data_IF_442259822890
#
_entry.id   IF_442259822890
#
_cell.length_a   1.000
_cell.length_b   1.000
_cell.length_c   1.000
_cell.angle_alpha   90.00
_cell.angle_beta   90.00
_cell.angle_gamma   90.00
#
_symmetry.space_group_name_H-M   'P 1'
#
loop_
_entity.id
_entity.type
_entity.pdbx_description
1 polymer ?
#
# COMPACT_ATOMS: atom_id res chain seq x y z
N UNK A 1 38.67 5.40 -88.79
CA UNK A 1 39.18 5.26 -86.97
C UNK A 1 38.08 6.05 -86.24
N UNK A 2 36.88 5.09 -85.59
CA UNK A 2 35.75 5.80 -84.77
C UNK A 2 36.00 6.33 -83.85
N UNK A 3 35.79 7.19 -83.28
CA UNK A 3 35.92 7.48 -81.79
C UNK A 3 34.86 7.61 -80.56
N UNK A 4 35.38 6.65 -79.44
CA UNK A 4 34.54 6.06 -78.55
C UNK A 4 34.22 7.30 -77.08
N UNK A 5 33.12 7.16 -77.03
CA UNK A 5 32.95 8.33 -75.96
C UNK A 5 33.28 7.80 -74.88
N UNK A 6 33.95 7.96 -73.37
CA UNK A 6 33.99 7.68 -71.87
C UNK A 6 32.63 8.44 -71.44
N UNK A 7 31.73 7.05 -70.68
CA UNK A 7 30.79 7.76 -70.08
C UNK A 7 31.68 7.82 -68.21
N UNK A 8 30.81 8.80 -68.01
CA UNK A 8 30.79 8.96 -66.49
C UNK A 8 30.39 8.51 -65.48
N UNK A 9 30.81 7.20 -64.51
CA UNK A 9 30.30 6.71 -63.98
C UNK A 9 30.14 7.60 -62.63
N UNK A 10 28.72 7.80 -62.08
CA UNK A 10 28.67 9.18 -61.21
C UNK A 10 28.93 7.97 -59.84
N UNK A 11 29.25 7.75 -58.35
CA UNK A 11 29.53 7.19 -57.73
C UNK A 11 27.87 7.67 -56.42
N UNK A 12 26.88 6.78 -56.03
CA UNK A 12 26.24 7.46 -55.15
C UNK A 12 26.92 6.81 -53.88
N UNK A 13 27.08 7.74 -52.89
CA UNK A 13 27.11 7.31 -51.34
C UNK A 13 25.83 7.45 -50.40
N UNK A 14 25.42 6.17 -50.28
CA UNK A 14 24.17 6.09 -49.30
C UNK A 14 24.83 6.17 -47.86
N UNK A 15 24.22 7.32 -47.30
CA UNK A 15 24.15 7.56 -45.42
C UNK A 15 23.33 6.62 -45.28
N UNK A 16 23.91 5.52 -44.29
CA UNK A 16 22.81 5.02 -43.78
C UNK A 16 22.96 5.76 -42.38
N UNK A 17 21.89 6.19 -42.27
CA UNK A 17 21.24 7.10 -41.19
C UNK A 17 21.25 5.70 -39.88
N UNK A 18 21.87 5.29 -38.99
CA UNK A 18 21.76 4.86 -37.81
C UNK A 18 20.67 5.34 -36.70
N UNK A 19 19.61 4.66 -37.14
CA UNK A 19 18.65 5.32 -35.95
C UNK A 19 18.88 4.42 -34.37
N UNK A 20 19.12 5.00 -33.55
CA UNK A 20 18.85 4.55 -32.21
C UNK A 20 17.50 4.27 -31.47
N UNK A 21 17.07 2.91 -32.03
CA UNK A 21 16.20 2.56 -31.14
C UNK A 21 16.52 2.38 -29.60
N UNK A 22 15.41 3.02 -29.31
CA UNK A 22 15.58 2.79 -27.57
C UNK A 22 15.05 1.66 -27.11
N UNK A 23 15.80 0.69 -26.73
CA UNK A 23 15.37 -0.91 -26.70
C UNK A 23 14.56 -0.55 -24.98
N UNK A 24 13.39 -0.71 -25.08
CA UNK A 24 12.14 -1.06 -24.36
C UNK A 24 12.76 -2.30 -23.74
N UNK A 25 13.44 -2.13 -21.90
CA UNK A 25 13.39 -3.35 -21.55
C UNK A 25 12.93 -4.61 -21.85
N UNK A 26 12.87 -5.66 -22.37
CA UNK A 26 12.06 -7.01 -22.43
C UNK A 26 11.99 -7.20 -20.83
N UNK A 27 10.57 -6.78 -20.28
CA UNK A 27 10.18 -7.07 -19.30
C UNK A 27 9.66 -8.99 -19.81
N UNK A 28 10.52 -9.58 -19.16
CA UNK A 28 10.63 -11.21 -19.16
C UNK A 28 8.84 -11.46 -18.86
N UNK A 29 8.10 -12.52 -19.77
CA UNK A 29 6.96 -12.93 -19.53
C UNK A 29 6.21 -12.31 -19.53
N UNK A 30 5.29 -11.89 -20.18
CA UNK A 30 3.96 -11.56 -19.60
C UNK A 30 3.28 -13.01 -18.32
N UNK A 31 2.88 -12.02 -17.34
CA UNK A 31 2.54 -12.65 -15.89
C UNK A 31 1.04 -13.16 -16.22
N UNK A 32 0.73 -14.28 -16.37
CA UNK A 32 -0.30 -14.81 -16.05
C UNK A 32 -0.71 -14.58 -14.70
N UNK A 33 -1.41 -13.00 -14.96
CA UNK A 33 -2.29 -12.56 -13.49
C UNK A 33 -3.48 -13.98 -13.62
N UNK A 34 -4.10 -14.14 -14.54
CA UNK A 34 -5.84 -14.57 -14.16
C UNK A 34 -5.25 -15.79 -13.35
N UNK A 35 -4.02 -16.73 -13.20
CA UNK A 35 -3.77 -17.81 -12.46
C UNK A 35 -3.20 -17.34 -10.91
N UNK A 36 -2.87 -15.79 -10.60
CA UNK A 36 -3.17 -15.66 -9.46
C UNK A 36 -4.19 -15.30 -8.70
N UNK A 37 -5.13 -14.22 -9.34
CA UNK A 37 -6.35 -14.27 -8.88
C UNK A 37 -7.05 -15.57 -8.43
N UNK A 38 -6.87 -16.57 -9.63
CA UNK A 38 -7.45 -17.85 -9.31
C UNK A 38 -6.68 -18.57 -7.88
N UNK A 39 -5.54 -18.16 -7.74
CA UNK A 39 -4.84 -19.00 -6.58
C UNK A 39 -4.59 -18.36 -5.44
N UNK A 40 -5.38 -16.91 -5.51
CA UNK A 40 -5.66 -16.32 -4.03
C UNK A 40 -7.20 -16.19 -3.83
N UNK A 41 -8.23 -16.52 -4.67
CA UNK A 41 -9.59 -16.69 -5.15
C UNK A 41 -9.63 -15.32 -4.75
N UNK A 42 -9.91 -14.03 -5.17
CA UNK A 42 -9.96 -13.14 -5.26
C UNK A 42 -9.63 -11.89 -6.19
N UNK A 43 -10.20 -11.11 -7.02
CA UNK A 43 -10.21 -9.96 -7.78
C UNK A 43 -9.07 -8.95 -6.95
N UNK A 44 -7.99 -8.29 -7.87
CA UNK A 44 -7.31 -7.38 -7.35
C UNK A 44 -8.03 -6.11 -7.46
N UNK A 45 -7.41 -4.84 -6.74
CA UNK A 45 -7.65 -3.44 -7.47
C UNK A 45 -6.69 -3.44 -7.94
N UNK A 46 -6.73 -2.53 -9.24
CA UNK A 46 -5.56 -2.53 -10.12
C UNK A 46 -5.31 -1.07 -9.75
N UNK A 47 -4.22 -0.50 -10.05
CA UNK A 47 -3.46 0.92 -10.12
C UNK A 47 -2.21 1.07 -10.82
N UNK A 48 -2.29 1.50 -12.18
CA UNK A 48 -1.41 0.80 -12.87
C UNK A 48 -0.83 -0.42 -13.25
N UNK A 49 0.40 -0.57 -13.05
CA UNK A 49 0.87 -2.19 -12.81
C UNK A 49 1.04 -2.86 -12.00
N UNK A 50 0.25 -1.95 -10.45
CA UNK A 50 0.33 -3.08 -9.38
C UNK A 50 -1.04 -3.91 -9.06
N UNK A 51 -1.11 -4.81 -8.66
CA UNK A 51 -2.30 -5.21 -8.13
C UNK A 51 -2.29 -5.56 -7.04
N UNK A 52 -3.51 -5.49 -6.18
CA UNK A 52 -3.82 -4.96 -4.91
C UNK A 52 -4.77 -5.97 -4.35
N UNK A 53 -4.29 -6.80 -3.84
CA UNK A 53 -5.43 -8.23 -3.46
C UNK A 53 -6.17 -7.68 -1.52
N UNK A 54 -6.94 -7.14 -1.55
CA UNK A 54 -7.52 -7.70 0.04
C UNK A 54 -8.23 -8.61 1.24
N UNK A 55 -7.61 -8.69 1.97
CA UNK A 55 -7.74 -9.59 2.90
C UNK A 55 -8.48 -9.10 4.63
N UNK A 56 -9.60 -8.44 4.33
CA UNK A 56 -10.39 -7.66 5.28
C UNK A 56 -10.87 -9.11 5.98
N UNK A 57 -10.26 -8.88 7.51
CA UNK A 57 -11.19 -9.66 9.22
C UNK A 57 -11.77 -9.22 9.24
N UNK A 58 -13.09 -10.06 8.30
CA UNK A 58 -14.73 -10.03 8.46
C UNK A 58 -15.08 -10.67 9.47
N UNK A 59 -14.44 -11.56 9.51
CA UNK A 59 -14.34 -12.85 11.01
C UNK A 59 -14.53 -11.99 12.20
N UNK A 60 -14.14 -10.96 12.46
CA UNK A 60 -13.25 -10.15 13.81
C UNK A 60 -14.31 -9.39 14.00
N UNK A 61 -14.63 -9.15 15.37
CA UNK A 61 -15.68 -8.06 16.00
C UNK A 61 -14.62 -7.25 16.92
N UNK A 62 -13.85 -6.55 16.19
CA UNK A 62 -12.34 -5.56 17.32
C UNK A 62 -13.40 -4.18 17.55
N UNK A 63 -12.75 -4.18 19.00
CA UNK A 63 -13.58 -2.70 19.06
C UNK A 63 -12.25 -1.88 19.98
N UNK A 64 -12.49 -0.71 20.20
CA UNK A 64 -11.89 0.08 20.37
C UNK A 64 -11.81 1.52 21.26
N UNK A 65 -11.22 1.66 22.56
CA UNK A 65 -12.47 3.13 23.02
C UNK A 65 -13.92 3.12 22.90
N UNK A 66 -14.48 1.86 23.14
CA UNK A 66 -16.14 1.89 22.63
C UNK A 66 -16.77 1.96 21.55
N UNK A 67 -15.86 1.69 20.32
CA UNK A 67 -16.24 2.28 18.92
C UNK A 67 -15.57 0.31 18.36
N UNK A 68 -16.74 0.08 17.35
CA UNK A 68 -16.45 -1.15 16.47
C UNK A 68 -15.85 -1.07 15.29
N UNK A 69 -15.08 -1.37 15.45
CA UNK A 69 -13.90 -1.46 14.16
C UNK A 69 -14.40 -1.81 12.92
N UNK A 70 -14.57 -0.99 11.54
CA UNK A 70 -14.88 -1.92 10.89
C UNK A 70 -13.70 -2.28 10.01
N UNK A 71 -13.64 -3.46 9.37
CA UNK A 71 -12.60 -4.14 8.64
C UNK A 71 -11.88 -2.52 7.57
N UNK A 72 -12.29 -2.14 7.01
CA UNK A 72 -11.92 -0.40 6.11
C UNK A 72 -11.47 -0.08 6.68
N UNK A 73 -11.74 0.06 8.29
CA UNK A 73 -10.98 1.72 9.29
C UNK A 73 -9.17 0.87 9.57
N UNK A 74 -9.43 -0.31 9.77
CA UNK A 74 -7.99 -1.28 10.25
C UNK A 74 -7.52 -2.25 10.32
N UNK A 75 -8.91 -3.11 10.06
CA UNK A 75 -9.09 -4.93 9.73
C UNK A 75 -8.87 -5.13 8.23
N UNK A 76 -8.03 -4.43 7.37
CA UNK A 76 -7.72 -4.64 6.16
C UNK A 76 -6.17 -5.25 6.11
N UNK A 77 -6.45 -6.70 5.91
CA UNK A 77 -5.06 -7.01 6.13
C UNK A 77 -4.88 -6.93 4.31
N UNK A 78 -3.39 -6.81 3.38
CA UNK A 78 -3.48 -7.29 1.86
C UNK A 78 -2.03 -7.74 2.01
N UNK A 79 -1.97 -8.18 0.55
CA UNK A 79 -0.51 -8.17 -0.51
C UNK A 79 -0.95 -7.27 -2.06
N UNK A 80 0.26 -7.26 -2.35
CA UNK A 80 0.45 -6.44 -3.48
C UNK A 80 1.34 -6.67 -4.84
N UNK A 81 1.26 -7.11 -5.15
CA UNK A 81 1.92 -7.61 -6.67
C UNK A 81 2.32 -6.37 -7.50
N UNK A 82 4.03 -5.82 -7.86
CA UNK A 82 4.03 -5.74 -9.01
C UNK A 82 5.05 -6.10 -10.20
N UNK A 83 5.09 -5.69 -10.94
CA UNK A 83 6.18 -6.38 -12.14
C UNK A 83 7.69 -6.26 -11.93
N UNK A 84 8.58 -7.38 -11.71
CA UNK A 84 9.60 -7.07 -11.50
C UNK A 84 10.82 -7.80 -12.39
N UNK A 85 12.03 -7.51 -12.28
CA UNK A 85 12.75 -8.76 -13.20
C UNK A 85 13.04 -9.69 -12.77
N UNK A 86 12.43 -11.04 -13.52
CA UNK A 86 12.33 -12.09 -12.98
C UNK A 86 11.06 -12.82 -12.84
N UNK A 87 9.99 -11.41 -12.44
CA UNK A 87 8.65 -12.20 -11.98
C UNK A 87 7.87 -11.19 -11.84
N UNK A 88 7.70 -10.88 -10.55
CA UNK A 88 6.79 -10.25 -9.92
C UNK A 88 7.59 -9.86 -8.19
N UNK A 89 7.88 -8.87 -7.83
CA UNK A 89 7.57 -8.31 -6.16
C UNK A 89 6.41 -8.08 -5.80
N UNK A 90 6.14 -8.97 -4.27
CA UNK A 90 4.90 -8.87 -3.35
C UNK A 90 5.37 -8.21 -2.50
N UNK A 91 4.95 -7.32 -1.73
CA UNK A 91 4.69 -6.69 -0.48
C UNK A 91 3.30 -7.10 0.27
N UNK A 92 3.17 -7.19 1.46
CA UNK A 92 2.24 -7.07 1.93
C UNK A 92 1.83 -7.01 3.65
N UNK A 93 0.70 -6.76 4.07
CA UNK A 93 0.95 -6.52 5.70
C UNK A 93 -0.75 -7.41 5.95
N UNK A 94 -0.46 -7.88 6.92
CA UNK A 94 -1.59 -9.14 6.82
C UNK A 94 -2.08 -8.90 8.29
N UNK A 95 -3.64 -8.62 8.45
CA UNK A 95 -4.17 -8.99 9.93
C UNK A 95 -4.40 -10.27 10.79
N UNK A 96 -3.02 -10.54 11.85
CA UNK A 96 -3.53 -11.83 12.54
C UNK A 96 -3.88 -11.65 14.23
N UNK A 97 -4.55 -12.64 14.83
CA UNK A 97 -4.67 -12.52 16.13
C UNK A 97 -3.12 -13.19 16.82
N UNK A 98 -2.73 -12.75 18.03
CA UNK A 98 -1.70 -13.37 18.43
C UNK A 98 -1.49 -14.73 18.32
N UNK A 99 -2.59 -15.95 18.23
CA UNK A 99 -2.00 -16.92 18.17
C UNK A 99 -2.09 -17.25 17.40
N UNK A 100 -2.43 -16.82 15.67
CA UNK A 100 -2.09 -16.96 14.55
C UNK A 100 -1.10 -16.28 13.92
N UNK A 101 -0.46 -15.32 14.37
CA UNK A 101 1.34 -14.87 13.64
C UNK A 101 2.44 -15.98 13.43
N UNK A 102 2.64 -16.69 14.59
CA UNK A 102 3.91 -17.81 14.59
C UNK A 102 3.64 -19.44 13.96
N UNK A 103 2.51 -19.54 13.14
CA UNK A 103 2.02 -20.71 12.45
C UNK A 103 2.14 -19.69 11.14
N UNK A 104 1.40 -18.50 10.41
CA UNK A 104 1.34 -17.96 9.38
C UNK A 104 2.84 -17.59 8.71
N UNK A 105 3.82 -17.26 9.66
CA UNK A 105 4.99 -16.82 9.73
C UNK A 105 5.63 -17.87 9.33
N UNK A 106 5.87 -19.04 10.04
CA UNK A 106 6.30 -20.26 9.86
C UNK A 106 6.53 -20.71 8.15
N UNK A 107 5.18 -20.56 8.09
CA UNK A 107 4.66 -20.99 6.88
C UNK A 107 5.09 -19.94 5.64
N UNK A 108 4.79 -18.99 5.57
CA UNK A 108 5.75 -17.75 4.48
C UNK A 108 7.30 -18.11 4.61
N UNK A 109 8.22 -17.89 6.08
CA UNK A 109 9.68 -18.51 5.64
C UNK A 109 10.29 -19.46 4.56
N UNK A 110 9.11 -20.84 5.57
CA UNK A 110 9.26 -22.11 4.80
C UNK A 110 9.09 -21.67 3.30
N UNK A 111 8.51 -20.57 2.78
CA UNK A 111 7.54 -21.25 1.39
C UNK A 111 8.75 -19.72 0.32
N UNK A 112 10.50 -19.14 1.11
CA UNK A 112 11.10 -18.20 0.82
C UNK A 112 10.33 -16.82 0.66
N UNK A 113 8.98 -16.48 1.54
CA UNK A 113 8.77 -15.21 1.61
C UNK A 113 9.51 -14.52 2.89
N UNK A 114 9.76 -13.24 2.79
CA UNK A 114 10.51 -12.48 4.16
C UNK A 114 9.14 -12.15 4.92
N UNK A 115 9.29 -11.76 6.27
CA UNK A 115 9.01 -11.18 7.29
C UNK A 115 9.83 -9.72 7.39
N UNK A 116 9.24 -9.31 7.49
CA UNK A 116 10.10 -7.37 7.07
C UNK A 116 9.61 -6.49 8.66
N UNK A 117 8.55 -6.92 9.54
CA UNK A 117 7.76 -6.79 10.67
C UNK A 117 6.57 -6.81 10.93
N UNK A 118 6.41 -7.16 12.66
CA UNK A 118 5.54 -7.97 13.42
C UNK A 118 5.16 -6.25 14.94
N UNK A 119 3.81 -5.96 14.55
CA UNK A 119 3.25 -4.68 15.45
C UNK A 119 2.31 -4.32 15.71
N UNK A 120 1.86 -3.24 15.69
CA UNK A 120 0.28 -3.08 16.38
C UNK A 120 0.29 -1.86 15.76
N UNK A 121 -1.28 -2.01 15.09
CA UNK A 121 -1.62 -0.57 14.64
C UNK A 121 -2.60 0.05 16.05
N UNK A 122 -3.02 -0.89 17.04
CA UNK A 122 -3.87 -0.37 17.54
C UNK A 122 -4.02 -0.19 19.46
N UNK A 123 -3.81 0.23 20.26
CA UNK A 123 -2.87 -0.17 21.81
C UNK A 123 -4.00 -1.03 22.41
N UNK A 124 -5.23 -0.83 22.42
CA UNK A 124 -5.90 -1.17 23.26
C UNK A 124 -7.12 -2.19 23.05
N UNK A 125 -7.10 -2.46 21.18
CA UNK A 125 -8.14 -3.41 20.48
C UNK A 125 -8.07 -4.44 21.38
N UNK A 126 -9.62 -5.05 21.39
CA UNK A 126 -10.67 -5.92 21.58
C UNK A 126 -10.98 -6.97 20.71
N UNK A 127 -11.04 -7.97 20.19
CA UNK A 127 -9.60 -8.81 20.31
C UNK A 127 -8.27 -7.73 19.97
N UNK A 128 -7.01 -8.26 20.44
CA UNK A 128 -6.07 -7.22 20.36
C UNK A 128 -5.45 -7.96 18.76
N UNK A 129 -5.68 -7.05 17.50
CA UNK A 129 -4.59 -7.39 16.32
C UNK A 129 -3.50 -6.99 15.82
N UNK A 130 -2.22 -7.92 15.29
CA UNK A 130 -1.31 -7.96 14.78
C UNK A 130 -1.36 -7.27 13.81
N UNK A 131 -0.05 -6.98 12.96
CA UNK A 131 0.56 -6.84 11.42
C UNK A 131 1.52 -7.27 11.42
N UNK A 132 1.60 -8.14 10.27
CA UNK A 132 2.85 -8.59 10.13
C UNK A 132 2.97 -8.39 8.33
N UNK A 133 4.45 -7.55 8.12
CA UNK A 133 4.64 -7.48 6.90
C UNK A 133 5.38 -8.53 6.16
N UNK A 134 5.21 -8.78 4.82
CA UNK A 134 5.53 -9.92 4.40
C UNK A 134 6.79 -9.18 2.65
N UNK A 135 7.36 -9.79 2.13
CA UNK A 135 8.07 -9.48 1.07
C UNK A 135 8.49 -10.52 0.61
N UNK A 136 8.58 -9.81 -0.97
CA UNK A 136 9.26 -11.28 -1.64
C UNK A 136 9.70 -11.12 -3.36
N UNK A 137 10.07 -12.03 -3.79
CA UNK A 137 10.56 -11.74 -5.02
C UNK A 137 10.89 -12.87 -5.94
N UNK A 138 9.77 -12.95 -7.56
CA UNK A 138 9.96 -14.28 -8.15
C UNK A 138 8.41 -14.75 -8.91
N UNK A 139 8.13 -16.03 -9.04
CA UNK A 139 7.67 -16.32 -9.82
C UNK A 139 5.97 -16.21 -9.28
N UNK A 140 5.03 -15.05 -9.76
CA UNK A 140 4.33 -14.94 -9.07
C UNK A 140 2.76 -15.26 -8.70
N UNK A 141 2.89 -16.82 -9.66
CA UNK A 141 2.04 -17.68 -9.39
C UNK A 141 2.48 -18.65 -8.00
N UNK A 142 3.75 -18.78 -7.87
CA UNK A 142 4.27 -19.73 -6.56
C UNK A 142 4.09 -18.68 -5.44
N UNK A 143 4.53 -17.17 -5.44
CA UNK A 143 4.15 -16.10 -4.61
C UNK A 143 3.19 -16.37 -3.88
N UNK A 144 1.51 -16.15 -4.72
CA UNK A 144 0.81 -16.51 -4.78
C UNK A 144 0.25 -17.71 -3.82
N UNK A 145 0.89 -18.38 -4.01
CA UNK A 145 0.37 -20.03 -3.12
C UNK A 145 1.08 -19.44 -2.20
N UNK A 146 1.63 -19.53 -2.47
CA UNK A 146 2.58 -19.26 -0.32
C UNK A 146 1.54 -18.60 -0.03
N UNK A 147 1.66 -17.46 -0.08
CA UNK A 147 0.51 -16.36 0.59
C UNK A 147 -0.63 -16.95 0.88
N UNK A 148 -1.34 -18.00 -0.02
CA UNK A 148 -2.64 -18.70 0.21
C UNK A 148 -2.61 -19.48 1.36
N UNK A 149 -1.34 -20.36 1.05
CA UNK A 149 -1.56 -21.56 1.92
C UNK A 149 -0.56 -20.81 3.77
N UNK A 150 0.10 -20.36 3.56
CA UNK A 150 0.26 -19.15 4.84
C UNK A 150 -0.74 -18.24 5.13
N UNK A 151 -1.62 -17.98 4.76
CA UNK A 151 -2.69 -17.57 5.30
C UNK A 151 -3.90 -18.35 5.29
N UNK A 152 -3.93 -19.78 5.00
CA UNK A 152 -4.73 -21.33 5.49
C UNK A 152 -4.32 -21.20 7.05
N UNK A 153 -3.35 -21.18 7.57
CA UNK A 153 -2.61 -21.09 9.13
C UNK A 153 -3.86 -20.54 9.97
N UNK A 154 -4.45 -19.41 9.35
CA UNK A 154 -4.99 -18.45 9.75
C UNK A 154 -6.74 -18.72 10.12
N UNK A 155 -7.60 -17.84 10.81
CA UNK A 155 -9.08 -17.67 10.46
C UNK A 155 -9.05 -16.42 9.08
N UNK A 156 -8.24 -16.08 8.60
CA UNK A 156 -8.42 -14.82 7.50
C UNK A 156 -9.07 -15.50 6.66
N UNK A 157 -10.31 -14.61 6.34
CA UNK A 157 -11.38 -15.16 5.16
C UNK A 157 -10.63 -15.28 3.14
N UNK A 158 -10.45 -16.47 3.32
CA UNK A 158 -9.35 -16.59 2.04
C UNK A 158 -10.67 -16.72 0.57
N UNK A 159 -11.48 -16.36 0.55
CA UNK A 159 -13.21 -16.51 -0.52
C UNK A 159 -13.58 -14.62 0.25
N UNK A 160 -13.92 -14.10 -1.16
CA UNK A 160 -14.59 -12.76 -0.90
C UNK A 160 -15.99 -12.78 -0.73
N UNK A 161 -16.62 -12.55 -0.03
CA UNK A 161 -17.97 -12.96 0.33
C UNK A 161 -18.67 -11.88 -0.43
N UNK A 162 -19.66 -12.40 -1.59
CA UNK A 162 -20.47 -11.49 -2.33
C UNK A 162 -21.58 -10.33 -1.49
N UNK A 163 -20.79 -9.15 -1.47
CA UNK A 163 -21.91 -8.27 -0.78
C UNK A 163 -23.00 -7.65 -2.23
N UNK A 164 -24.12 -8.23 -1.31
CA UNK A 164 -25.25 -7.98 -2.25
C UNK A 164 -25.94 -6.65 -2.02
N UNK A 165 -25.79 -6.36 -0.78
CA UNK A 165 -25.57 -4.93 -0.79
C UNK A 165 -24.77 -3.22 -1.00
N UNK A 166 -25.45 -2.32 -1.56
CA UNK A 166 -24.41 -1.09 -0.98
C UNK A 166 -23.57 -1.05 -0.11
N UNK A 167 -22.45 -0.56 -0.74
CA UNK A 167 -21.54 0.31 0.68
C UNK A 167 -22.23 1.33 1.75
N UNK A 168 -22.07 1.08 2.53
CA UNK A 168 -22.78 2.22 3.90
C UNK A 168 -22.20 3.41 3.74
N UNK A 169 -23.13 4.84 3.82
CA UNK A 169 -22.40 5.64 3.56
C UNK A 169 -21.71 6.07 4.46
N UNK A 170 -20.66 7.43 4.54
CA UNK A 170 -19.83 7.88 5.03
C UNK A 170 -20.80 9.35 5.18
N UNK A 171 -21.17 9.29 6.72
CA UNK A 171 -21.95 10.19 7.72
C UNK A 171 -20.75 11.39 8.08
N UNK A 172 -19.98 11.59 7.03
CA UNK A 172 -19.48 13.00 7.53
C UNK A 172 -19.17 14.03 6.18
N UNK A 173 -18.90 15.34 6.88
CA UNK A 173 -18.55 16.30 5.09
C UNK A 173 -17.24 15.91 4.73
N UNK A 174 -17.25 14.78 3.63
CA UNK A 174 -16.24 14.71 2.76
C UNK A 174 -15.60 15.73 2.04
N UNK A 175 -16.19 16.96 1.82
CA UNK A 175 -15.56 17.85 1.06
C UNK A 175 -15.09 18.39 1.91
N UNK A 176 -15.44 18.85 3.54
CA UNK A 176 -14.49 19.84 4.18
C UNK A 176 -13.38 18.93 4.60
N UNK A 177 -13.64 17.37 4.66
CA UNK A 177 -12.44 16.99 5.00
C UNK A 177 -11.18 16.95 3.80
N UNK A 178 -11.76 16.80 2.38
CA UNK A 178 -10.95 16.83 1.67
C UNK A 178 -10.19 18.09 1.38
N UNK A 179 -10.67 19.47 1.62
CA UNK A 179 -10.13 20.52 1.24
C UNK A 179 -9.17 20.91 3.14
N UNK A 180 -9.45 20.13 3.82
CA UNK A 180 -8.39 20.14 5.63
C UNK A 180 -7.06 19.67 4.76
N UNK A 181 -7.45 18.33 4.62
CA UNK A 181 -6.25 17.41 4.42
C UNK A 181 -5.90 17.79 3.42
N UNK A 182 -6.15 18.37 2.12
CA UNK A 182 -5.69 18.53 0.52
C UNK A 182 -5.57 17.93 -0.10
N UNK A 183 -6.17 16.65 -0.04
CA UNK A 183 -6.16 15.40 -1.54
C UNK A 183 -7.66 14.96 -1.28
N UNK A 184 -8.21 14.51 -2.43
CA UNK A 184 -9.51 13.77 -2.31
C UNK A 184 -9.50 12.22 -1.78
N UNK A 185 -10.35 12.74 -0.96
CA UNK A 185 -10.33 11.11 -0.46
C UNK A 185 -11.55 9.97 -0.83
N UNK A 186 -11.36 8.70 -0.66
CA UNK A 186 -12.48 8.19 -1.34
C UNK A 186 -13.27 7.00 -0.33
N UNK A 187 -14.40 7.09 -0.83
CA UNK A 187 -15.40 6.09 0.34
C UNK A 187 -15.04 4.77 0.42
N UNK A 188 -14.94 3.45 1.26
CA UNK A 188 -14.38 2.52 1.03
C UNK A 188 -15.36 1.74 2.51
N UNK A 189 -16.24 0.84 2.38
CA UNK A 189 -17.20 0.19 3.81
C UNK A 189 -17.33 0.96 4.40
N UNK A 190 -18.29 2.56 4.07
CA UNK A 190 -18.16 3.34 5.22
C UNK A 190 -17.50 3.90 5.95
N UNK A 191 -16.28 4.15 5.52
CA UNK A 191 -14.80 4.74 6.06
C UNK A 191 -14.55 5.98 5.00
N UNK A 192 -14.15 7.18 5.01
CA UNK A 192 -13.41 7.93 4.37
C UNK A 192 -11.80 7.80 4.68
N UNK A 193 -11.22 7.32 3.29
CA UNK A 193 -9.93 7.38 3.35
C UNK A 193 -8.98 8.07 2.43
N UNK A 194 -7.78 8.16 3.31
CA UNK A 194 -6.93 9.70 1.98
C UNK A 194 -5.63 8.34 2.06
N UNK A 195 -5.22 8.91 1.04
CA UNK A 195 -3.57 8.25 0.76
C UNK A 195 -3.08 9.35 0.39
N UNK A 196 -2.42 10.07 1.01
CA UNK A 196 -1.05 11.41 0.67
C UNK A 196 -0.03 10.34 0.96
N UNK A 197 0.65 10.64 -0.84
CA UNK A 197 1.59 10.45 -1.33
C UNK A 197 2.77 11.54 -0.69
N UNK A 198 3.90 10.90 -0.34
CA UNK A 198 5.45 11.43 -0.52
C UNK A 198 5.75 12.03 -1.78
N UNK A 199 6.36 13.33 -2.01
CA UNK A 199 7.00 13.71 -3.13
C UNK A 199 7.93 13.38 -3.59
N UNK A 200 9.03 13.30 -2.44
CA UNK A 200 10.75 12.17 -2.41
C UNK A 200 9.88 10.51 -2.99
N UNK A 201 10.77 10.18 -3.67
CA UNK A 201 10.62 8.78 -5.01
C UNK A 201 11.00 7.83 -3.54
N UNK A 202 10.42 6.95 -3.51
CA UNK A 202 10.85 5.71 -2.32
C UNK A 202 10.95 4.24 -3.77
N UNK A 203 12.09 3.60 -3.09
CA UNK A 203 12.56 2.49 -3.56
C UNK A 203 13.30 1.28 -2.63
N UNK A 204 12.90 0.03 -3.26
CA UNK A 204 12.98 -1.18 -2.08
C UNK A 204 14.04 -1.86 -2.97
N UNK A 205 15.45 -2.23 -2.47
CA UNK A 205 16.29 -3.07 -3.21
C UNK A 205 16.46 -1.96 -4.47
N UNK A 206 16.31 -0.77 -4.67
CA UNK A 206 16.82 -0.24 -5.83
C UNK A 206 15.66 -0.18 -7.07
N UNK A 207 14.41 -1.13 -6.67
CA UNK A 207 13.11 -0.75 -7.38
C UNK A 207 12.09 0.32 -6.97
N UNK A 208 11.85 1.38 -8.10
CA UNK A 208 10.61 2.18 -7.58
C UNK A 208 9.63 2.06 -7.22
N UNK A 209 8.85 1.96 -6.04
CA UNK A 209 7.43 1.94 -5.10
C UNK A 209 6.32 2.72 -6.10
N UNK A 210 6.32 2.52 -7.14
CA UNK A 210 4.98 3.70 -7.56
C UNK A 210 3.86 2.58 -8.28
N UNK A 211 2.84 3.07 -8.30
CA UNK A 211 2.40 3.97 -7.40
C UNK A 211 2.30 3.59 -5.96
N UNK A 212 2.51 4.59 -4.72
CA UNK A 212 2.94 4.71 -3.63
C UNK A 212 1.66 3.72 -3.02
N UNK A 213 0.27 4.13 -3.37
CA UNK A 213 -0.88 3.77 -2.61
C UNK A 213 -1.12 2.40 -2.22
N UNK A 214 -0.92 1.52 -3.61
CA UNK A 214 -0.94 0.52 -3.62
C UNK A 214 -0.15 -0.65 -2.88
N UNK A 215 1.36 -0.30 -2.81
CA UNK A 215 2.69 -0.41 -2.47
C UNK A 215 2.22 -0.19 -0.41
N UNK A 216 1.66 0.13 -0.20
CA UNK A 216 1.86 0.55 1.72
C UNK A 216 2.70 1.48 1.95
N UNK A 217 3.11 2.65 0.67
CA UNK A 217 3.83 3.52 1.55
C UNK A 217 3.29 5.25 0.98
N UNK A 218 2.34 5.65 0.64
CA UNK A 218 1.38 6.07 0.92
C UNK A 218 0.94 6.45 2.26
N UNK A 219 1.01 7.90 3.09
CA UNK A 219 0.54 8.16 4.46
C UNK A 219 -0.72 7.80 4.24
N UNK A 220 -1.30 6.89 5.13
CA UNK A 220 -3.01 6.20 4.94
C UNK A 220 -4.08 7.08 6.07
N UNK A 221 -4.48 7.86 6.35
CA UNK A 221 -5.78 8.55 6.89
C UNK A 221 -6.87 8.32 6.73
N UNK A 222 -7.51 7.40 7.53
CA UNK A 222 -8.70 6.98 7.96
C UNK A 222 -9.85 7.41 9.19
N UNK A 223 -11.02 7.80 8.29
CA UNK A 223 -12.28 8.28 8.89
C UNK A 223 -13.51 7.28 9.09
N UNK A 224 -13.66 6.77 10.36
CA UNK A 224 -15.00 6.08 10.92
C UNK A 224 -15.89 6.78 10.94
N UNK A 225 -16.96 6.96 10.79
CA UNK A 225 -17.96 7.58 11.29
C UNK A 225 -18.31 7.34 12.70
N UNK A 226 -18.29 7.78 13.85
CA UNK A 226 -19.00 7.02 15.07
C UNK A 226 -20.20 8.23 15.45
N UNK A 227 -20.68 9.23 14.69
CA UNK A 227 -22.06 9.99 15.05
C UNK A 227 -21.61 11.13 15.61
N UNK A 228 -23.01 11.99 15.10
CA UNK A 228 -22.89 13.73 15.42
C UNK A 228 -21.93 14.46 15.12
N UNK A 229 -21.01 14.13 13.64
CA UNK A 229 -20.05 14.62 13.03
C UNK A 229 -18.55 14.45 13.97
N UNK A 230 -18.81 12.80 14.90
CA UNK A 230 -17.66 12.67 14.67
C UNK A 230 -16.91 11.12 14.48
N UNK A 231 -16.20 11.25 14.28
CA UNK A 231 -15.18 10.07 13.71
C UNK A 231 -13.88 9.35 14.76
N UNK A 232 -13.95 8.41 14.43
CA UNK A 232 -12.88 7.58 14.90
C UNK A 232 -11.59 7.66 13.79
N UNK A 233 -10.36 7.65 14.08
CA UNK A 233 -9.43 8.12 13.16
C UNK A 233 -8.16 7.49 13.26
N UNK A 234 -7.36 6.57 12.26
CA UNK A 234 -6.15 5.63 12.72
C UNK A 234 -6.03 6.11 10.73
N UNK A 235 -4.12 5.25 11.56
CA UNK A 235 -3.81 5.32 9.66
C UNK A 235 -2.29 5.10 10.01
N UNK A 236 -1.25 5.42 9.50
CA UNK A 236 -0.13 5.69 9.54
C UNK A 236 0.84 7.09 8.37
N UNK A 237 1.87 7.28 9.01
CA UNK A 237 2.55 8.30 8.42
C UNK A 237 4.04 7.69 8.10
N UNK A 238 4.31 8.34 6.90
CA UNK A 238 5.61 7.22 6.53
C UNK A 238 6.75 8.12 6.69
N UNK A 239 7.60 8.18 6.94
CA UNK A 239 8.65 9.26 7.80
C UNK A 239 9.52 9.01 7.53
N UNK A 240 10.69 9.98 7.21
CA UNK A 240 12.33 10.10 7.23
C UNK A 240 12.48 10.67 8.41
N UNK A 241 13.80 9.90 9.05
CA UNK A 241 14.14 10.57 10.32
C UNK A 241 13.86 11.70 11.14
N UNK A 242 14.17 12.46 10.30
CA UNK A 242 13.83 13.93 10.82
C UNK A 242 13.01 14.51 10.69
N UNK A 243 11.51 13.97 10.12
CA UNK A 243 10.08 14.15 10.54
C UNK A 243 9.69 13.36 11.73
N UNK A 244 9.96 12.45 12.42
CA UNK A 244 9.89 11.68 13.18
C UNK A 244 9.33 12.51 14.44
N UNK A 245 9.53 12.97 14.88
CA UNK A 245 9.51 13.32 16.05
C UNK A 245 8.17 14.78 16.33
N UNK A 246 8.78 16.06 15.03
CA UNK A 246 7.54 16.91 14.65
C UNK A 246 6.85 16.39 14.00
N UNK A 247 5.84 15.31 13.97
CA UNK A 247 5.27 14.38 13.68
C UNK A 247 3.96 14.15 14.83
N UNK A 248 5.56 13.62 15.66
CA UNK A 248 4.71 12.93 17.19
C UNK A 248 3.87 14.29 17.49
N UNK A 249 5.13 15.16 18.19
CA UNK A 249 4.43 16.60 18.46
C UNK A 249 3.60 17.11 17.89
N UNK A 250 3.16 17.27 16.26
CA UNK A 250 1.96 17.81 15.78
C UNK A 250 0.56 16.68 16.47
N UNK A 251 1.10 15.57 16.23
CA UNK A 251 -0.28 14.48 17.44
C UNK A 251 -0.86 14.86 18.35
N UNK A 252 -0.03 14.90 19.07
CA UNK A 252 0.20 14.91 20.57
C UNK A 252 -0.16 16.33 21.01
N UNK A 253 -0.52 17.67 20.42
CA UNK A 253 -0.94 18.50 20.50
C UNK A 253 -2.22 18.81 20.27
N UNK A 254 -2.78 18.10 18.84
CA UNK A 254 -3.97 17.86 18.64
C UNK A 254 -4.94 16.93 19.23
N UNK A 255 -4.62 16.07 20.29
CA UNK A 255 -4.93 14.95 21.42
C UNK A 255 -4.95 13.81 20.54
N UNK A 256 -3.83 13.48 19.19
CA UNK A 256 -4.02 12.04 18.94
C UNK A 256 -2.98 11.12 19.15
N UNK A 257 -3.35 10.04 19.76
CA UNK A 257 -2.55 9.15 19.95
C UNK A 257 -1.50 8.61 19.09
N UNK A 258 -0.54 8.50 19.42
CA UNK A 258 1.05 7.81 18.26
C UNK A 258 1.20 6.63 19.37
N UNK A 259 0.22 5.28 18.33
CA UNK A 259 0.09 3.64 19.26
C UNK A 259 0.99 2.91 18.55
N UNK A 260 2.38 3.32 17.60
CA UNK A 260 3.03 2.90 17.39
C UNK A 260 4.14 3.32 16.36
N UNK A 261 5.54 2.96 16.58
CA UNK A 261 6.68 3.58 15.81
C UNK A 261 7.65 2.33 15.03
N UNK A 262 7.64 2.09 13.93
CA UNK A 262 8.65 0.97 13.65
C UNK A 262 8.92 1.30 11.94
N UNK A 263 9.44 0.17 11.73
CA UNK A 263 9.52 0.32 9.49
C UNK A 263 8.70 -0.81 9.19
N UNK A 264 8.82 -0.71 7.96
CA UNK A 264 7.60 -1.88 7.17
C UNK A 264 8.65 -2.83 6.14
N UNK A 265 9.75 -2.21 6.08
CA UNK A 265 10.21 -2.70 5.18
C UNK A 265 12.28 -2.68 5.53
N UNK A 266 13.13 -3.64 5.14
CA UNK A 266 14.44 -3.88 5.34
C UNK A 266 15.25 -2.74 4.47
N UNK A 267 15.02 -2.64 3.07
CA UNK A 267 15.87 -2.36 2.23
C UNK A 267 15.37 -1.07 1.55
N UNK A 268 14.37 0.26 1.85
CA UNK A 268 13.88 0.60 1.95
C UNK A 268 14.61 1.93 1.74
N UNK A 269 14.34 2.77 0.67
CA UNK A 269 15.66 4.50 0.20
C UNK A 269 14.87 5.36 -0.39
N UNK A 270 14.89 6.43 0.66
CA UNK A 270 15.12 6.65 1.84
C UNK A 270 14.91 5.97 2.74
N UNK A 271 15.89 5.64 4.00
CA UNK A 271 15.13 5.12 5.16
C UNK A 271 13.88 5.55 5.84
N UNK A 272 13.04 4.80 5.93
CA UNK A 272 11.56 5.25 6.28
C UNK A 272 11.11 4.45 7.99
N UNK A 273 10.37 5.53 8.18
CA UNK A 273 9.61 5.03 9.91
C UNK A 273 8.41 5.39 9.41
N UNK A 274 7.61 4.31 10.25
CA UNK A 274 5.89 4.01 10.33
C UNK A 274 5.41 4.38 11.05
N UNK A 275 4.55 5.06 11.46
CA UNK A 275 3.83 6.15 12.47
C UNK A 275 2.22 5.62 12.64
N UNK A 276 1.80 4.58 13.54
CA UNK A 276 0.33 4.53 13.54
C UNK A 276 0.02 5.63 14.47
N UNK A 277 -1.28 5.95 14.47
CA UNK A 277 -2.38 7.19 15.71
C UNK A 277 -3.47 6.22 15.58
N UNK A 278 -3.94 6.98 16.46
CA UNK A 278 -5.76 6.78 16.81
C UNK A 278 -5.95 7.83 17.76
N UNK A 279 -7.45 7.91 17.58
CA UNK A 279 -8.37 8.88 17.93
C UNK A 279 -9.83 9.10 17.71
N UNK A 280 -10.39 9.56 18.58
CA UNK A 280 -11.92 9.26 18.74
C UNK A 280 -12.66 10.62 19.28
N UNK A 281 -13.30 11.95 18.00
CA UNK A 281 -13.12 13.08 17.84
C UNK A 281 -14.11 13.76 16.93
N UNK A 282 -14.60 15.30 16.90
CA UNK A 282 -15.08 15.49 15.94
C UNK A 282 -14.14 15.50 15.00
N UNK A 283 -14.89 15.20 13.75
CA UNK A 283 -13.60 14.85 12.10
C UNK A 283 -13.60 15.85 11.86
N UNK A 284 -13.70 17.07 12.14
CA UNK A 284 -12.74 18.69 11.69
C UNK A 284 -12.23 18.86 12.56
N UNK A 285 -11.81 19.37 13.57
CA UNK A 285 -10.76 19.16 14.73
C UNK A 285 -10.25 18.00 14.14
N UNK A 286 -10.00 16.52 14.17
CA UNK A 286 -9.50 15.19 13.67
C UNK A 286 -8.27 16.19 12.46
N UNK A 287 -8.84 16.12 10.83
CA UNK A 287 -8.91 16.51 10.07
C UNK A 287 -7.39 17.59 10.26
N UNK A 288 -8.00 18.63 11.18
CA UNK A 288 -6.97 19.93 11.11
C UNK A 288 -5.54 19.37 12.19
N UNK A 289 -5.47 18.48 13.11
CA UNK A 289 -4.12 17.68 13.74
C UNK A 289 -3.56 16.85 12.77
N UNK A 290 -4.66 15.94 11.80
CA UNK A 290 -3.63 15.40 11.00
C UNK A 290 -3.21 16.31 9.74
N UNK A 291 -3.77 18.00 9.36
CA UNK A 291 -3.22 18.00 8.58
C UNK A 291 -2.10 19.01 9.08
N UNK A 292 -2.15 19.18 10.31
CA UNK A 292 -0.84 20.08 11.21
C UNK A 292 0.02 19.15 10.75
N UNK A 293 0.08 17.51 11.36
CA UNK A 293 0.93 16.57 10.97
C UNK A 293 1.99 16.44 9.13
N UNK A 294 0.71 16.28 8.52
CA UNK A 294 1.37 16.20 7.09
C UNK A 294 1.68 17.20 6.85
N UNK A 295 1.94 18.58 7.27
CA UNK A 295 2.94 19.73 7.57
C UNK A 295 4.31 19.24 7.51
N UNK A 296 4.41 18.44 8.69
CA UNK A 296 5.60 18.06 9.02
C UNK A 296 6.59 17.14 7.81
N UNK A 297 5.64 16.87 6.77
CA UNK A 297 6.24 15.58 5.63
C UNK A 297 6.83 16.16 4.58
N UNK A 298 7.38 15.55 3.59
CA UNK A 298 8.02 15.80 2.83
C UNK A 298 6.43 15.56 1.45
N UNK A 299 5.22 15.12 2.14
CA UNK A 299 3.96 15.58 1.85
C UNK A 299 3.54 17.13 0.79
N UNK A 300 4.39 17.49 2.30
CA UNK A 300 3.31 19.22 1.82
C UNK A 300 4.96 20.02 1.71
N UNK A 301 5.93 19.92 2.17
CA UNK A 301 6.86 20.37 2.34
C UNK A 301 7.92 20.31 1.07
N UNK A 302 8.23 21.56 0.43
CA UNK A 302 9.38 21.67 -0.33
C UNK A 302 10.59 21.76 -0.69
#
# INVERSE_FOLDING_TARGET
MKRIPRALIGLAICLSAFRFDPSIPAYGQDIDWQRVDDVLGRKPAISDDVRRYGFPRSDLAVTLDGVTIKPALALGGWVAFKPAHGGAMVMGDLVLLETEINPVMAKMIASGLEISAVHNHLLRATPATFYMHVAGQGDPVKLASAIHDALAESRTPLTAAASTSPPPAVELDTSKLDQIIGVKGQANGGVYQFNVKRRDPITQGGMSLTPAGPLGVAIGINFQPTGGGKAAVTGDFVLTRDEVNPVILALRTHGIEVTALHSHMLDEEPRLFFMHFWANDDAVRLAEGLRAALDKTASTRS
#
